data_IF_730894680689
#
_entry.id   IF_730894680689
#
_cell.length_a   1.000
_cell.length_b   1.000
_cell.length_c   1.000
_cell.angle_alpha   90.00
_cell.angle_beta   90.00
_cell.angle_gamma   90.00
#
_symmetry.space_group_name_H-M   'P 1'
#
loop_
_entity.id
_entity.type
_entity.pdbx_description
1 polymer ?
#
# COMPACT_ATOMS: atom_id res chain seq x y z
N UNK A 1 -69.19 45.85 -6.20
CA UNK A 1 -68.43 44.74 -6.32
C UNK A 1 -67.01 45.43 -7.15
N UNK A 2 -66.02 44.61 -6.81
CA UNK A 2 -64.94 45.68 -8.25
C UNK A 2 -64.67 45.22 -9.26
N UNK A 3 -64.66 45.91 -10.58
CA UNK A 3 -64.57 45.46 -11.97
C UNK A 3 -63.21 44.68 -12.00
N UNK A 4 -62.50 44.68 -11.12
CA UNK A 4 -61.05 43.50 -11.09
C UNK A 4 -61.57 42.20 -10.80
N UNK A 5 -62.61 41.93 -9.84
CA UNK A 5 -62.85 40.98 -9.33
C UNK A 5 -63.79 39.98 -10.56
N UNK A 6 -64.60 40.94 -11.12
CA UNK A 6 -65.46 40.29 -12.05
C UNK A 6 -64.55 39.82 -13.63
N UNK A 7 -63.61 40.73 -13.86
CA UNK A 7 -62.76 40.52 -15.05
C UNK A 7 -61.91 39.40 -14.57
N UNK A 8 -61.18 39.11 -13.29
CA UNK A 8 -60.70 37.55 -12.87
C UNK A 8 -61.80 36.57 -13.14
N UNK A 9 -62.52 36.69 -12.57
CA UNK A 9 -63.43 35.77 -12.74
C UNK A 9 -64.44 35.32 -13.82
N UNK A 10 -64.42 36.31 -15.23
CA UNK A 10 -64.80 36.12 -16.80
C UNK A 10 -63.76 35.26 -17.07
N UNK A 11 -62.13 35.74 -16.78
CA UNK A 11 -61.06 34.75 -17.38
C UNK A 11 -60.43 33.43 -16.72
N UNK A 12 -61.08 33.28 -15.53
CA UNK A 12 -61.14 31.69 -14.58
C UNK A 12 -61.98 30.88 -15.44
N UNK A 13 -63.65 31.46 -15.59
CA UNK A 13 -64.51 30.67 -16.49
C UNK A 13 -63.95 30.52 -18.05
N UNK A 14 -63.43 31.17 -18.48
CA UNK A 14 -62.55 31.13 -20.15
C UNK A 14 -61.61 30.16 -20.07
N UNK A 15 -61.17 30.28 -19.27
CA UNK A 15 -59.76 29.16 -19.34
C UNK A 15 -60.26 27.63 -18.79
N UNK A 16 -61.13 27.76 -17.43
CA UNK A 16 -61.73 26.69 -17.36
C UNK A 16 -62.67 25.76 -18.62
N UNK A 17 -63.24 26.30 -19.21
CA UNK A 17 -64.07 26.08 -20.17
C UNK A 17 -63.21 25.10 -21.36
N UNK A 18 -62.02 26.65 -21.67
CA UNK A 18 -60.85 25.98 -22.76
C UNK A 18 -60.10 24.91 -22.47
N UNK A 19 -60.04 24.48 -21.23
CA UNK A 19 -59.17 23.57 -19.96
C UNK A 19 -60.09 22.17 -20.11
N UNK A 20 -61.15 22.51 -19.69
CA UNK A 20 -62.00 21.24 -19.66
C UNK A 20 -62.32 20.51 -20.94
N UNK A 21 -62.73 21.65 -22.69
CA UNK A 21 -62.82 20.92 -23.31
C UNK A 21 -61.36 20.15 -24.60
N UNK A 22 -60.26 20.74 -23.98
CA UNK A 22 -58.89 20.28 -24.56
C UNK A 22 -59.06 18.47 -23.44
N UNK A 23 -58.83 19.01 -22.39
CA UNK A 23 -58.64 18.12 -21.56
C UNK A 23 -59.92 16.61 -21.89
N UNK A 24 -61.10 16.72 -22.05
CA UNK A 24 -61.93 15.81 -22.78
C UNK A 24 -61.49 15.25 -23.99
N UNK A 25 -60.95 16.28 -25.29
CA UNK A 25 -60.84 16.32 -26.66
C UNK A 25 -59.11 15.40 -26.11
N UNK A 26 -58.28 15.49 -24.88
CA UNK A 26 -57.43 14.67 -24.92
C UNK A 26 -58.03 12.84 -24.58
N UNK A 27 -58.91 12.99 -23.30
CA UNK A 27 -59.72 11.68 -23.06
C UNK A 27 -60.00 11.10 -24.19
N UNK A 28 -60.62 11.44 -25.09
CA UNK A 28 -61.03 11.35 -26.63
C UNK A 28 -60.67 10.48 -27.40
N UNK A 29 -59.32 11.41 -27.37
CA UNK A 29 -58.30 10.71 -28.30
C UNK A 29 -57.04 9.49 -27.97
N UNK A 30 -57.18 9.66 -26.99
CA UNK A 30 -56.24 8.21 -25.99
C UNK A 30 -56.46 6.77 -26.24
N UNK A 31 -57.10 6.47 -27.30
CA UNK A 31 -56.53 4.89 -28.28
C UNK A 31 -55.03 5.33 -28.34
N UNK A 32 -54.10 5.59 -27.91
CA UNK A 32 -53.26 5.71 -28.56
C UNK A 32 -52.46 4.06 -28.03
N UNK A 33 -52.39 3.10 -29.09
CA UNK A 33 -51.91 1.69 -29.38
C UNK A 33 -50.29 1.95 -29.21
N UNK A 34 -49.86 2.09 -27.93
CA UNK A 34 -48.21 2.07 -28.31
C UNK A 34 -47.48 0.88 -29.09
N UNK A 35 -46.58 0.87 -30.14
CA UNK A 35 -46.75 -0.35 -31.21
C UNK A 35 -46.23 -1.36 -29.66
N UNK A 36 -45.87 -2.52 -30.62
CA UNK A 36 -45.18 -3.57 -29.94
C UNK A 36 -44.10 -3.65 -29.23
N UNK A 37 -43.42 -3.02 -30.43
CA UNK A 37 -41.80 -2.84 -30.14
C UNK A 37 -41.86 -1.95 -29.25
N UNK A 38 -42.60 -0.88 -28.47
CA UNK A 38 -42.37 0.26 -27.49
C UNK A 38 -42.66 -0.76 -26.52
N UNK A 39 -43.92 -1.56 -26.34
CA UNK A 39 -44.95 -1.94 -25.04
C UNK A 39 -43.25 -3.23 -24.65
N UNK A 40 -43.16 -3.85 -25.67
CA UNK A 40 -41.98 -4.99 -25.29
C UNK A 40 -40.75 -4.07 -24.52
N UNK A 41 -40.68 -2.75 -25.24
CA UNK A 41 -39.48 -2.46 -24.63
C UNK A 41 -39.18 -1.39 -23.13
N UNK A 42 -40.03 -0.99 -23.25
CA UNK A 42 -41.00 -0.19 -21.93
C UNK A 42 -40.79 -1.83 -20.52
N UNK A 43 -41.69 -2.48 -21.02
CA UNK A 43 -41.84 -3.91 -20.07
C UNK A 43 -40.22 -4.19 -19.45
N UNK A 44 -39.21 -4.24 -20.84
CA UNK A 44 -38.40 -4.48 -20.70
C UNK A 44 -36.97 -3.82 -19.21
N UNK A 45 -37.85 -2.50 -19.50
CA UNK A 45 -37.16 -1.42 -18.68
C UNK A 45 -37.25 -1.31 -17.15
N UNK A 46 -38.75 -1.68 -17.23
CA UNK A 46 -39.60 -1.59 -16.02
C UNK A 46 -39.09 -2.85 -14.98
N UNK A 47 -39.09 -4.28 -15.47
CA UNK A 47 -38.44 -5.28 -15.31
C UNK A 47 -36.83 -5.10 -14.80
N UNK A 48 -35.98 -4.45 -15.71
CA UNK A 48 -34.35 -3.67 -15.05
C UNK A 48 -34.18 -3.14 -14.16
N UNK A 49 -35.58 -2.21 -14.12
CA UNK A 49 -35.40 -0.96 -12.66
C UNK A 49 -35.71 -1.62 -11.30
N UNK A 50 -36.98 -2.86 -11.45
CA UNK A 50 -37.56 -3.26 -10.43
C UNK A 50 -36.59 -4.40 -9.53
N UNK A 51 -35.30 -4.33 -10.44
CA UNK A 51 -34.28 -5.51 -9.88
C UNK A 51 -33.46 -4.80 -8.76
N UNK A 52 -33.41 -5.77 -7.02
CA UNK A 52 -32.56 -4.53 -6.12
C UNK A 52 -31.15 -4.04 -6.24
N UNK A 53 -30.52 -4.82 -7.26
CA UNK A 53 -29.19 -4.05 -7.80
C UNK A 53 -29.31 -3.09 -8.81
N UNK A 54 -30.24 -2.89 -9.57
CA UNK A 54 -30.12 -1.92 -10.80
C UNK A 54 -29.35 -0.27 -10.30
N UNK A 55 -30.10 -0.25 -9.15
CA UNK A 55 -29.43 1.42 -8.79
C UNK A 55 -27.79 1.40 -8.18
N UNK A 56 -27.25 0.14 -8.12
CA UNK A 56 -25.81 -0.64 -7.93
C UNK A 56 -25.14 0.03 -9.09
N UNK A 57 -25.91 -0.64 -10.06
CA UNK A 57 -25.30 -1.04 -11.36
C UNK A 57 -26.01 -0.27 -12.64
N UNK A 58 -26.11 0.40 -12.29
CA UNK A 58 -26.90 1.23 -13.58
C UNK A 58 -25.92 2.44 -14.32
N UNK A 59 -25.27 2.79 -13.70
CA UNK A 59 -24.06 3.53 -14.84
C UNK A 59 -22.89 2.83 -14.88
N UNK A 60 -22.19 3.34 -16.16
CA UNK A 60 -20.58 2.68 -16.41
C UNK A 60 -19.72 2.89 -15.18
N UNK A 61 -20.06 4.06 -14.44
CA UNK A 61 -18.83 4.08 -13.73
C UNK A 61 -19.00 3.47 -12.64
N UNK A 62 -20.40 3.66 -11.40
CA UNK A 62 -20.88 2.19 -10.64
C UNK A 62 -20.35 0.99 -11.34
N UNK A 63 -20.65 0.45 -12.30
CA UNK A 63 -20.45 -0.61 -12.74
C UNK A 63 -18.70 -1.16 -12.78
N UNK A 64 -17.89 -0.30 -12.89
CA UNK A 64 -16.73 -0.07 -12.92
C UNK A 64 -15.89 -0.02 -11.48
N UNK A 65 -16.55 0.34 -10.57
CA UNK A 65 -16.76 0.43 -9.05
C UNK A 65 -16.76 -0.84 -8.62
N UNK A 66 -17.88 -1.23 -9.18
CA UNK A 66 -18.47 -2.58 -8.34
C UNK A 66 -17.62 -3.97 -8.92
N UNK A 67 -16.67 -3.63 -10.27
CA UNK A 67 -15.45 -4.66 -10.57
C UNK A 67 -13.84 -4.41 -9.74
N UNK A 68 -13.66 -3.05 -9.99
CA UNK A 68 -12.89 -2.94 -8.76
C UNK A 68 -12.71 -3.61 -7.21
N UNK A 69 -13.92 -3.36 -6.88
CA UNK A 69 -14.13 -3.81 -5.50
C UNK A 69 -13.83 -5.40 -5.55
N UNK A 70 -14.56 -5.83 -6.42
CA UNK A 70 -14.91 -7.51 -6.84
C UNK A 70 -13.45 -8.18 -6.44
N UNK A 71 -12.40 -7.23 -7.93
CA UNK A 71 -10.94 -7.45 -7.92
C UNK A 71 -10.44 -7.31 -6.76
N UNK A 72 -10.58 -6.50 -5.95
CA UNK A 72 -9.73 -6.21 -4.31
C UNK A 72 -10.51 -7.17 -3.31
N UNK A 73 -11.51 -7.68 -3.62
CA UNK A 73 -12.09 -8.68 -2.43
C UNK A 73 -10.60 -10.41 -2.74
N UNK A 74 -10.99 -10.65 -4.35
CA UNK A 74 -10.25 -11.20 -4.44
C UNK A 74 -9.27 -11.87 -4.77
N UNK A 75 -8.20 -10.65 -4.84
CA UNK A 75 -6.53 -10.41 -4.62
C UNK A 75 -6.67 -10.73 -2.89
N UNK A 76 -7.21 -9.97 -2.61
CA UNK A 76 -7.13 -10.38 -0.59
C UNK A 76 -7.26 -11.85 0.00
N UNK A 77 -8.08 -12.46 -0.92
CA UNK A 77 -8.64 -13.93 -0.17
C UNK A 77 -7.64 -14.75 -1.06
N UNK A 78 -6.77 -14.34 -2.75
CA UNK A 78 -5.83 -15.19 -2.80
C UNK A 78 -4.27 -15.15 -1.81
N UNK A 79 -3.95 -14.07 -1.86
CA UNK A 79 -3.03 -13.46 -0.80
C UNK A 79 -3.33 -13.94 0.66
N UNK A 80 -4.43 -14.19 1.01
CA UNK A 80 -4.56 -15.34 2.22
C UNK A 80 -3.88 -16.84 2.20
N UNK A 81 -3.72 -17.13 1.06
CA UNK A 81 -3.34 -18.81 0.74
C UNK A 81 -1.81 -18.47 0.57
N UNK A 82 -0.76 -18.84 1.51
CA UNK A 82 0.39 -19.34 1.91
C UNK A 82 1.06 -19.23 0.67
N UNK A 83 0.44 -20.75 -0.12
CA UNK A 83 0.96 -21.05 -1.33
C UNK A 83 0.72 -20.21 -2.87
N UNK A 84 -0.21 -19.16 -2.90
CA UNK A 84 -0.61 -18.14 -3.60
C UNK A 84 0.43 -16.57 -3.56
N UNK A 85 0.61 -16.95 -1.81
CA UNK A 85 1.42 -15.64 -1.23
C UNK A 85 2.99 -15.70 -1.86
N UNK A 86 3.50 -16.96 -1.88
CA UNK A 86 5.10 -17.21 -2.13
C UNK A 86 5.23 -16.93 -3.66
N UNK A 87 4.36 -17.80 -5.01
CA UNK A 87 4.03 -17.73 -6.13
C UNK A 87 4.29 -16.17 -6.31
N UNK A 88 3.17 -15.39 -5.62
CA UNK A 88 3.28 -13.76 -6.08
C UNK A 88 4.61 -13.30 -5.47
N UNK A 89 5.31 -13.38 -4.75
CA UNK A 89 6.23 -13.25 -3.79
C UNK A 89 7.45 -13.19 -4.95
N UNK A 90 7.80 -14.81 -5.39
CA UNK A 90 8.52 -14.99 -6.11
C UNK A 90 8.23 -14.54 -7.53
N UNK A 91 7.14 -14.35 -8.61
CA UNK A 91 7.14 -13.56 -9.21
C UNK A 91 7.27 -12.50 -9.21
N UNK A 92 6.80 -11.27 -8.12
CA UNK A 92 7.78 -10.27 -8.04
C UNK A 92 8.84 -9.77 -7.78
N UNK A 93 9.65 -11.30 -7.39
CA UNK A 93 11.49 -10.97 -7.01
C UNK A 93 11.76 -11.24 -8.62
N UNK A 94 11.24 -12.01 -9.26
CA UNK A 94 11.95 -12.57 -10.74
C UNK A 94 11.48 -11.53 -11.47
N UNK A 95 10.70 -10.35 -11.63
CA UNK A 95 10.19 -9.95 -12.79
C UNK A 95 10.63 -8.33 -11.88
N UNK A 96 10.88 -8.21 -10.78
CA UNK A 96 11.67 -6.65 -10.63
C UNK A 96 12.86 -7.10 -9.62
N UNK A 97 13.65 -7.93 -9.94
CA UNK A 97 14.92 -8.58 -9.79
C UNK A 97 16.30 -7.08 -9.62
N UNK A 98 15.48 -5.94 -10.55
CA UNK A 98 16.41 -4.45 -10.34
C UNK A 98 16.50 -4.21 -8.86
N UNK A 99 15.64 -4.73 -7.75
CA UNK A 99 16.15 -4.38 -6.64
C UNK A 99 16.79 -5.74 -5.87
N UNK A 100 17.80 -6.00 -5.28
CA UNK A 100 17.73 -7.33 -4.63
C UNK A 100 17.33 -7.34 -3.42
N UNK A 101 16.40 -7.84 -2.83
CA UNK A 101 15.91 -8.45 -1.51
C UNK A 101 17.16 -9.40 -1.00
N UNK A 102 18.11 -9.10 -0.55
CA UNK A 102 18.60 -9.88 0.83
C UNK A 102 18.15 -10.69 1.77
N UNK A 103 16.90 -11.45 1.08
CA UNK A 103 16.24 -12.47 1.97
C UNK A 103 17.65 -13.24 2.97
N UNK A 104 17.68 -12.92 3.87
CA UNK A 104 18.37 -13.74 5.05
C UNK A 104 17.42 -14.60 5.56
N UNK A 105 17.21 -15.59 4.51
CA UNK A 105 16.40 -16.85 4.89
C UNK A 105 16.65 -17.28 6.40
N UNK A 106 16.00 -16.69 7.61
CA UNK A 106 16.05 -17.60 8.93
C UNK A 106 14.59 -18.51 8.29
N UNK A 107 15.55 -19.56 8.67
CA UNK A 107 14.75 -20.99 8.60
C UNK A 107 13.78 -21.00 9.06
N UNK A 108 12.70 -21.84 8.99
CA UNK A 108 11.10 -22.05 9.75
C UNK A 108 11.89 -22.41 11.03
N UNK A 109 11.35 -21.36 12.33
CA UNK A 109 10.70 -22.66 13.50
C UNK A 109 12.49 -22.13 14.40
N UNK A 110 13.32 -21.71 14.12
CA UNK A 110 14.66 -22.42 15.09
C UNK A 110 15.34 -21.49 15.85
N UNK A 111 14.11 -21.62 17.06
CA UNK A 111 14.98 -20.64 18.33
C UNK A 111 15.47 -19.71 18.07
N UNK A 112 15.05 -18.85 17.36
CA UNK A 112 15.93 -17.44 17.10
C UNK A 112 15.04 -16.06 18.13
N UNK A 113 15.30 -15.23 19.06
CA UNK A 113 14.91 -14.05 19.70
C UNK A 113 13.12 -13.72 18.40
N UNK A 114 12.45 -13.67 18.91
CA UNK A 114 11.13 -12.62 18.57
C UNK A 114 11.05 -11.33 19.00
N UNK A 115 11.79 -11.13 19.91
CA UNK A 115 12.36 -9.62 20.57
C UNK A 115 13.50 -9.54 20.88
N UNK A 116 14.40 -8.11 20.86
CA UNK A 116 15.65 -7.55 21.18
C UNK A 116 16.12 -8.00 23.30
N UNK A 117 16.21 -9.18 23.42
CA UNK A 117 16.97 -9.45 24.63
C UNK A 117 18.22 -9.05 25.00
N UNK A 118 18.87 -9.26 23.77
CA UNK A 118 20.35 -8.65 23.84
C UNK A 118 20.71 -7.80 23.15
N UNK A 119 20.92 -6.24 23.62
CA UNK A 119 21.73 -5.23 22.97
C UNK A 119 23.16 -5.28 22.84
N UNK A 120 23.44 -4.70 21.22
CA UNK A 120 24.74 -4.37 20.47
C UNK A 120 25.42 -3.10 20.22
N UNK A 121 26.35 -3.08 20.78
CA UNK A 121 26.88 -1.39 20.57
C UNK A 121 28.23 -1.38 19.83
N UNK A 122 28.36 -0.36 19.05
CA UNK A 122 30.24 0.15 18.98
C UNK A 122 31.11 0.51 19.93
N UNK A 123 31.74 -0.73 20.14
CA UNK A 123 32.36 -0.19 21.42
C UNK A 123 33.55 1.06 20.87
N UNK A 124 34.61 0.99 19.86
CA UNK A 124 34.97 1.83 19.55
C UNK A 124 34.49 2.89 18.35
N UNK A 125 34.13 4.21 18.59
CA UNK A 125 33.72 4.93 17.57
C UNK A 125 35.15 6.31 17.36
N UNK A 126 35.17 6.46 15.75
CA UNK A 126 35.94 7.54 15.30
C UNK A 126 35.90 8.75 15.75
N UNK A 127 37.03 9.85 16.13
CA UNK A 127 37.23 10.43 16.60
C UNK A 127 36.34 11.48 16.44
N UNK A 128 35.54 12.34 17.70
CA UNK A 128 34.44 13.39 17.19
C UNK A 128 33.08 13.14 16.87
N UNK A 129 32.48 11.72 16.70
CA UNK A 129 31.50 11.37 16.80
C UNK A 129 30.83 10.74 18.05
N UNK A 130 29.48 11.21 18.44
CA UNK A 130 28.93 11.38 19.23
C UNK A 130 27.24 10.74 19.21
N UNK A 131 26.73 9.98 19.73
CA UNK A 131 25.00 9.07 19.88
C UNK A 131 24.62 10.52 19.60
N UNK A 132 23.43 10.80 18.29
CA UNK A 132 23.19 11.55 18.31
C UNK A 132 21.37 11.60 18.28
N UNK A 133 21.47 10.08 18.16
CA UNK A 133 19.79 9.49 17.65
C UNK A 133 19.70 8.14 18.51
N UNK A 134 18.41 7.68 19.35
CA UNK A 134 18.41 6.49 19.90
C UNK A 134 17.00 5.74 19.82
N UNK A 135 16.53 4.96 18.63
CA UNK A 135 15.66 4.10 18.97
C UNK A 135 15.45 2.87 18.87
N UNK A 136 14.35 2.24 19.79
CA UNK A 136 14.31 0.93 19.82
C UNK A 136 13.18 0.86 20.07
N UNK A 137 12.56 -1.00 19.58
CA UNK A 137 11.19 -1.04 19.62
C UNK A 137 11.22 -2.68 20.15
N UNK A 138 10.49 -3.09 19.82
CA UNK A 138 10.51 -5.02 20.65
C UNK A 138 11.39 -5.65 19.59
N UNK A 139 11.40 -5.21 18.12
CA UNK A 139 12.26 -6.39 17.45
C UNK A 139 13.53 -5.37 16.42
N UNK A 140 13.84 -4.18 16.81
CA UNK A 140 14.69 -3.69 16.80
C UNK A 140 15.69 -2.66 17.54
N UNK A 141 16.68 -2.32 17.24
CA UNK A 141 17.40 -0.92 17.76
C UNK A 141 18.07 -0.49 16.87
N UNK A 142 18.08 1.35 16.41
CA UNK A 142 18.73 2.13 15.94
C UNK A 142 19.30 2.68 16.45
N UNK A 143 20.71 3.13 16.33
CA UNK A 143 21.64 4.09 16.92
C UNK A 143 22.46 4.86 15.51
N UNK A 144 22.03 6.44 15.37
CA UNK A 144 22.48 7.21 14.86
C UNK A 144 23.67 8.05 15.53
N UNK A 145 24.93 8.56 15.05
CA UNK A 145 26.18 8.94 15.60
C UNK A 145 26.65 9.83 14.31
N UNK A 146 27.07 11.04 15.05
CA UNK A 146 27.28 11.92 14.28
C UNK A 146 28.57 12.67 14.59
N UNK A 147 29.31 13.68 13.45
CA UNK A 147 30.51 14.85 13.97
C UNK A 147 30.21 15.79 13.65
N UNK A 148 28.72 15.97 13.06
CA UNK A 148 28.48 17.09 12.21
C UNK A 148 28.32 17.24 10.94
N UNK A 149 29.40 16.16 10.26
CA UNK A 149 29.62 16.00 8.90
C UNK A 149 29.57 14.75 8.30
N UNK A 150 29.40 13.76 9.03
CA UNK A 150 29.79 12.51 8.42
C UNK A 150 29.01 11.72 9.59
N UNK A 151 27.48 10.96 9.01
CA UNK A 151 26.82 9.75 10.08
C UNK A 151 27.45 8.36 10.07
N UNK A 152 26.91 8.25 11.20
CA UNK A 152 27.01 6.06 11.26
C UNK A 152 25.49 5.77 11.84
N UNK A 153 24.90 5.01 10.99
CA UNK A 153 23.68 4.29 11.39
C UNK A 153 24.36 2.93 11.99
N UNK A 154 23.93 2.61 13.32
CA UNK A 154 24.03 1.28 13.75
C UNK A 154 22.79 0.91 13.72
N UNK A 155 22.29 -0.57 13.82
CA UNK A 155 21.06 -1.25 13.26
C UNK A 155 21.25 -2.89 13.89
N UNK A 156 20.24 -2.98 14.74
CA UNK A 156 20.12 -4.16 15.30
C UNK A 156 18.43 -4.75 15.08
N UNK A 157 18.49 -5.77 14.66
CA UNK A 157 17.42 -6.44 14.32
C UNK A 157 17.08 -7.95 14.45
N UNK A 158 15.83 -7.97 14.91
CA UNK A 158 15.20 -9.44 14.81
C UNK A 158 15.28 -10.44 13.55
N UNK A 159 15.81 -11.99 13.59
CA UNK A 159 16.04 -12.50 12.16
C UNK A 159 14.11 -12.28 11.85
N UNK A 160 13.77 -12.99 11.63
CA UNK A 160 12.09 -13.04 11.26
C UNK A 160 11.36 -12.18 10.41
N UNK A 161 11.72 -10.94 10.39
CA UNK A 161 11.17 -9.59 10.66
C UNK A 161 11.62 -8.63 9.49
N UNK A 162 12.79 -9.14 9.02
CA UNK A 162 14.41 -8.20 8.23
C UNK A 162 14.06 -8.37 6.45
N UNK A 163 13.47 -7.77 5.70
CA UNK A 163 13.60 -8.14 4.35
C UNK A 163 14.96 -6.49 4.43
N UNK A 164 16.07 -6.74 4.30
CA UNK A 164 16.81 -5.30 3.91
C UNK A 164 17.13 -5.31 2.48
N UNK A 165 16.06 -3.88 2.00
CA UNK A 165 15.82 -3.99 0.28
C UNK A 165 17.07 -2.99 -0.36
N UNK A 166 17.99 -3.43 -0.76
CA UNK A 166 18.89 -2.69 -1.80
C UNK A 166 18.91 -2.45 -3.00
N UNK A 167 19.25 -1.46 -3.08
CA UNK A 167 19.41 -1.18 -4.93
C UNK A 167 20.41 -1.55 -6.10
N UNK A 168 20.00 -3.04 -5.78
CA UNK A 168 21.00 -3.33 -6.95
C UNK A 168 21.63 -2.80 -8.26
N UNK A 169 20.95 -2.14 -8.59
CA UNK A 169 21.24 -1.49 -10.20
C UNK A 169 22.74 -0.48 -10.04
N UNK A 170 23.33 -0.07 -8.51
CA UNK A 170 24.40 1.00 -8.69
C UNK A 170 25.05 0.03 -7.29
N UNK A 171 24.72 -1.03 -6.96
CA UNK A 171 25.34 -1.04 -5.59
C UNK A 171 26.51 -3.05 -5.51
N UNK A 172 27.23 -3.39 -6.03
CA UNK A 172 28.11 -4.05 -5.92
C UNK A 172 28.28 -4.55 -4.57
N UNK A 173 28.03 -5.79 -4.71
CA UNK A 173 28.29 -6.52 -2.74
C UNK A 173 29.22 -7.20 -3.06
N UNK A 174 30.40 -7.24 -1.85
CA UNK A 174 31.33 -8.13 -1.82
C UNK A 174 31.12 -9.22 -0.24
N UNK A 175 31.45 -10.54 -0.38
CA UNK A 175 31.55 -11.24 0.39
C UNK A 175 32.88 -11.15 1.67
N UNK A 176 33.02 -10.73 2.40
CA UNK A 176 34.15 -10.94 3.11
C UNK A 176 34.19 -11.81 4.41
N UNK A 177 34.94 -12.11 4.87
CA UNK A 177 35.26 -13.16 6.16
C UNK A 177 36.34 -12.38 7.20
N UNK A 178 35.58 -12.25 8.41
CA UNK A 178 37.06 -12.07 9.67
C UNK A 178 36.63 -12.64 10.50
N UNK A 179 37.98 -13.32 11.25
CA UNK A 179 37.73 -13.89 12.56
C UNK A 179 36.88 -15.41 12.38
N UNK A 180 36.13 -15.62 11.54
CA UNK A 180 35.34 -16.41 11.23
C UNK A 180 33.95 -16.11 10.82
N UNK A 181 33.78 -14.86 11.08
CA UNK A 181 32.04 -14.18 10.79
C UNK A 181 32.15 -13.62 9.19
N UNK A 182 31.07 -14.17 8.30
CA UNK A 182 30.75 -13.33 7.35
C UNK A 182 30.14 -12.07 7.66
N UNK A 183 30.96 -10.91 6.82
CA UNK A 183 29.89 -9.65 6.60
C UNK A 183 29.57 -9.56 4.83
N UNK A 184 28.18 -8.98 4.63
CA UNK A 184 28.16 -8.58 3.13
C UNK A 184 28.47 -7.16 3.12
N UNK A 185 29.14 -6.54 2.35
CA UNK A 185 29.59 -5.22 2.26
C UNK A 185 28.85 -4.91 0.96
N UNK A 186 28.85 -3.66 1.21
CA UNK A 186 28.02 -2.89 -0.14
C UNK A 186 28.59 -1.62 -0.01
N UNK A 187 29.25 -0.66 -1.50
CA UNK A 187 29.70 0.26 -1.55
C UNK A 187 29.15 1.09 -2.86
N UNK A 188 28.42 2.04 -2.16
CA UNK A 188 27.88 3.24 -3.13
C UNK A 188 28.98 4.37 -3.56
N UNK A 189 28.56 5.58 -4.30
CA UNK A 189 29.23 6.83 -4.58
C UNK A 189 29.34 7.57 -3.21
N UNK A 190 28.18 7.70 -2.21
CA UNK A 190 28.54 8.39 -1.15
C UNK A 190 28.61 7.30 0.20
N UNK A 191 28.01 6.17 0.54
CA UNK A 191 28.61 5.37 1.33
C UNK A 191 28.55 3.92 1.32
N UNK A 192 29.20 3.45 2.59
CA UNK A 192 29.26 2.09 2.62
C UNK A 192 28.50 1.40 3.77
N UNK A 193 28.09 0.28 3.43
CA UNK A 193 27.40 -0.45 4.20
C UNK A 193 27.91 -1.98 4.61
N UNK A 194 27.85 -2.27 6.08
CA UNK A 194 28.14 -3.69 6.22
C UNK A 194 27.17 -4.66 7.08
N UNK A 195 26.78 -5.20 6.54
CA UNK A 195 25.79 -6.21 7.21
C UNK A 195 26.20 -7.59 7.58
N UNK A 196 26.00 -8.37 9.32
CA UNK A 196 25.93 -9.39 9.18
C UNK A 196 25.11 -10.09 9.86
N UNK A 197 24.98 -11.26 9.96
CA UNK A 197 24.43 -12.73 11.13
C UNK A 197 24.99 -12.56 12.40
N UNK A 198 25.10 -12.12 13.73
CA UNK A 198 25.48 -12.51 15.07
C UNK A 198 25.36 -14.06 15.22
N UNK A 199 24.47 -14.93 14.24
CA UNK A 199 23.59 -16.19 15.16
C UNK A 199 22.81 -16.06 16.08
N UNK A 200 22.05 -14.80 16.30
CA UNK A 200 21.02 -14.28 17.08
C UNK A 200 20.31 -13.10 16.03
N UNK A 201 20.90 -12.12 15.42
CA UNK A 201 20.40 -10.88 14.95
C UNK A 201 21.08 -10.94 14.07
N UNK A 202 20.42 -10.23 13.01
CA UNK A 202 21.20 -9.38 12.07
C UNK A 202 21.20 -7.75 12.74
N UNK A 203 22.82 -7.49 11.95
CA UNK A 203 23.63 -6.20 12.33
C UNK A 203 23.87 -5.47 11.24
N UNK A 204 23.67 -4.61 10.89
CA UNK A 204 24.54 -3.72 9.89
C UNK A 204 25.05 -1.73 10.88
N UNK A 205 25.66 -1.75 9.81
CA UNK A 205 26.34 -0.85 9.85
C UNK A 205 26.42 0.22 8.64
N UNK A 206 25.85 1.57 8.75
CA UNK A 206 26.09 2.26 7.29
C UNK A 206 26.76 3.81 7.17
N UNK A 207 26.86 4.16 6.46
CA UNK A 207 27.65 5.66 6.41
C UNK A 207 28.69 6.18 6.04
N UNK A 208 28.56 6.99 5.16
CA UNK A 208 29.43 8.10 4.59
C UNK A 208 30.46 7.94 5.32
N UNK A 209 31.37 7.10 5.17
CA UNK A 209 32.86 6.61 5.91
C UNK A 209 33.87 5.64 4.68
N UNK A 210 34.56 5.24 4.87
CA UNK A 210 35.64 4.54 4.06
C UNK A 210 35.33 3.29 4.47
N UNK A 211 35.43 2.00 3.64
CA UNK A 211 35.22 1.10 3.65
C UNK A 211 36.12 0.52 4.87
N UNK A 212 37.21 0.63 5.21
CA UNK A 212 38.25 0.33 6.33
C UNK A 212 37.75 0.71 7.93
N UNK A 213 37.16 1.99 7.93
CA UNK A 213 36.60 2.56 9.08
C UNK A 213 35.37 1.58 9.09
N UNK A 214 34.52 1.38 8.20
CA UNK A 214 33.35 0.41 8.38
C UNK A 214 33.54 -0.74 9.12
N UNK A 215 34.51 -1.05 8.01
CA UNK A 215 34.46 -2.75 8.76
C UNK A 215 35.67 -2.68 9.99
N UNK A 216 36.45 -1.84 10.46
CA UNK A 216 37.07 -1.94 11.94
C UNK A 216 35.46 -1.62 13.23
N UNK A 217 34.66 -0.40 12.61
CA UNK A 217 33.23 -0.59 13.49
C UNK A 217 32.57 -1.72 13.92
N UNK A 218 32.59 -2.55 13.13
CA UNK A 218 32.17 -4.25 12.11
C UNK A 218 32.64 -4.93 13.68
N UNK A 219 33.77 -5.07 13.66
CA UNK A 219 34.66 -5.43 14.35
C UNK A 219 34.43 -5.04 16.08
N UNK A 220 34.42 -3.77 16.29
CA UNK A 220 34.63 -3.04 17.61
C UNK A 220 33.06 -3.45 18.04
N UNK A 221 31.99 -3.89 17.45
CA UNK A 221 30.83 -4.09 17.90
C UNK A 221 30.56 -5.40 19.15
N UNK A 222 29.95 -5.16 20.31
CA UNK A 222 30.26 -6.23 21.57
C UNK A 222 28.80 -5.70 21.76
N UNK A 223 28.52 -6.92 22.55
CA UNK A 223 27.07 -7.38 23.46
C UNK A 223 27.20 -5.81 24.96
N UNK A 224 26.46 -5.37 25.08
CA UNK A 224 26.29 -4.35 26.34
C UNK A 224 25.97 -5.48 27.43
N UNK A 225 27.29 -5.17 28.33
CA UNK A 225 26.43 -6.02 29.37
C UNK A 225 26.13 -5.48 30.49
#
# INVERSE_FOLDING_TARGET
>A
MNENTLFIQALKDVFDEEYNADMEAILLNDEHEFSDKHNKKMKKLIKRQSRPYFKLISTATRRAACIIVAMIVLSASALSVDAVRGAVYDFVMENFADHSVIAIESGTDDGYPTSIEEKYYISQLPAGFKQTQYGETDNSISVFYSNGKKGILFDQNVKGNHNIYMDNERTDFTKIEIDGQEYLLFESDTDVTCIWDNGRYILSISGNLDKETVIDLCKSTKLQK
#
